data_IF_255543127554
#
_entry.id   IF_255543127554
#
_cell.length_a   1.000
_cell.length_b   1.000
_cell.length_c   1.000
_cell.angle_alpha   90.00
_cell.angle_beta   90.00
_cell.angle_gamma   90.00
#
_symmetry.space_group_name_H-M   'P 1'
#
loop_
_entity.id
_entity.type
_entity.pdbx_description
1 polymer ?
#
# COMPACT_ATOMS: atom_id res chain seq x y z
N UNK A 1 61.76 -49.10 -11.53
CA UNK A 1 61.99 -48.81 -12.80
C UNK A 1 60.65 -48.07 -13.11
N UNK A 2 60.58 -46.79 -13.39
CA UNK A 2 59.62 -45.88 -14.15
C UNK A 2 58.24 -46.03 -14.31
N UNK A 3 57.22 -44.94 -14.61
CA UNK A 3 57.36 -43.23 -14.58
C UNK A 3 55.76 -43.56 -14.83
N UNK A 4 55.29 -42.38 -14.48
CA UNK A 4 54.43 -41.62 -15.16
C UNK A 4 52.77 -42.03 -15.49
N UNK A 5 51.85 -42.15 -14.72
CA UNK A 5 50.32 -41.51 -15.45
C UNK A 5 49.80 -40.61 -14.28
N UNK A 6 50.05 -39.27 -13.79
CA UNK A 6 49.53 -38.55 -12.84
C UNK A 6 47.81 -38.50 -14.15
N UNK A 7 46.66 -38.84 -14.15
CA UNK A 7 45.41 -38.42 -14.31
C UNK A 7 44.87 -38.15 -13.07
N UNK A 8 44.91 -36.52 -13.28
CA UNK A 8 43.62 -35.84 -12.66
C UNK A 8 42.45 -35.95 -13.43
N UNK A 9 41.72 -36.45 -12.80
CA UNK A 9 40.03 -36.76 -12.73
C UNK A 9 39.29 -35.50 -11.74
N UNK A 10 39.25 -34.44 -12.28
CA UNK A 10 38.62 -33.49 -12.10
C UNK A 10 37.11 -33.53 -11.14
N UNK A 11 37.31 -33.16 -9.88
CA UNK A 11 36.08 -33.00 -8.94
C UNK A 11 34.82 -32.42 -10.07
N UNK A 12 34.30 -33.24 -10.26
CA UNK A 12 32.64 -33.31 -10.58
C UNK A 12 31.85 -33.38 -9.56
N UNK A 13 31.73 -32.20 -8.39
CA UNK A 13 30.73 -31.95 -7.85
C UNK A 13 29.58 -32.17 -8.76
N UNK A 14 28.88 -33.36 -8.52
CA UNK A 14 27.22 -33.39 -8.75
C UNK A 14 26.83 -32.00 -7.83
N UNK A 15 26.43 -31.23 -8.39
CA UNK A 15 25.61 -30.44 -8.16
C UNK A 15 24.27 -31.17 -8.36
N UNK A 16 23.34 -31.31 -7.76
CA UNK A 16 22.73 -31.67 -7.95
C UNK A 16 21.28 -30.09 -8.34
N UNK A 17 21.94 -29.88 -9.67
CA UNK A 17 21.11 -29.16 -10.23
C UNK A 17 19.50 -29.72 -11.02
N UNK A 18 18.91 -29.93 -9.58
CA UNK A 18 17.00 -30.55 -9.95
C UNK A 18 16.78 -29.95 -8.90
N UNK A 19 16.95 -28.85 -7.72
CA UNK A 19 15.79 -27.72 -7.00
C UNK A 19 14.82 -27.17 -8.31
N UNK A 20 13.92 -28.17 -8.83
CA UNK A 20 12.91 -27.82 -9.56
C UNK A 20 12.16 -26.61 -8.01
N UNK A 21 11.79 -25.44 -9.13
CA UNK A 21 11.03 -24.42 -7.80
C UNK A 21 9.53 -24.92 -7.74
N UNK A 22 9.57 -25.67 -6.67
CA UNK A 22 8.35 -26.46 -5.67
C UNK A 22 7.05 -25.67 -5.54
N UNK A 23 7.43 -24.44 -6.32
CA UNK A 23 6.38 -22.69 -6.41
C UNK A 23 6.21 -22.26 -7.75
N UNK A 24 5.49 -23.50 -8.68
CA UNK A 24 4.85 -22.52 -9.66
C UNK A 24 4.36 -21.15 -9.62
N UNK A 25 4.73 -20.22 -8.76
CA UNK A 25 4.09 -18.92 -9.16
C UNK A 25 3.95 -17.83 -10.57
N UNK A 26 3.92 -18.89 -11.43
CA UNK A 26 3.64 -18.45 -12.90
C UNK A 26 1.98 -18.50 -13.05
N UNK A 27 1.45 -19.67 -12.21
CA UNK A 27 0.11 -20.10 -12.83
C UNK A 27 -0.89 -20.08 -10.96
N UNK A 28 -0.15 -20.07 -9.99
CA UNK A 28 -0.80 -20.08 -8.55
C UNK A 28 -1.56 -18.71 -8.21
N UNK A 29 -2.53 -18.92 -7.11
CA UNK A 29 -3.59 -17.77 -6.78
C UNK A 29 -2.58 -16.22 -5.98
N UNK A 30 -0.95 -17.04 -5.59
CA UNK A 30 0.12 -16.07 -5.28
C UNK A 30 0.29 -14.94 -6.08
N UNK A 31 0.53 -15.80 -7.58
CA UNK A 31 0.94 -15.15 -8.41
C UNK A 31 -0.11 -13.40 -8.97
N UNK A 32 -1.08 -13.79 -8.97
CA UNK A 32 -2.78 -13.17 -9.15
C UNK A 32 -2.44 -12.03 -8.12
N UNK A 33 -2.21 -12.67 -6.82
CA UNK A 33 -2.29 -11.78 -5.59
C UNK A 33 -0.97 -10.68 -5.97
N UNK A 34 0.08 -10.82 -6.33
CA UNK A 34 1.38 -10.09 -6.21
C UNK A 34 1.15 -9.54 -7.42
N UNK A 35 0.56 -10.02 -8.75
CA UNK A 35 0.19 -9.00 -9.93
C UNK A 35 -0.74 -7.58 -9.30
N UNK A 36 -1.70 -7.87 -8.83
CA UNK A 36 -2.83 -7.08 -8.18
C UNK A 36 -2.17 -5.94 -7.50
N UNK A 37 -1.14 -6.62 -6.58
CA UNK A 37 -0.79 -5.99 -5.19
C UNK A 37 0.12 -4.48 -5.74
N UNK A 38 0.90 -5.36 -7.31
CA UNK A 38 2.27 -4.82 -7.98
C UNK A 38 1.28 -3.88 -8.48
N UNK A 39 0.26 -3.65 -9.26
CA UNK A 39 -0.43 -3.01 -10.19
C UNK A 39 -1.27 -1.62 -9.18
N UNK A 40 -1.38 -1.86 -7.92
CA UNK A 40 -1.96 -1.02 -7.07
C UNK A 40 -0.96 -0.34 -6.52
N UNK A 41 0.12 -0.80 -6.22
CA UNK A 41 1.64 0.44 -5.84
C UNK A 41 1.74 0.86 -7.33
N UNK A 42 2.13 0.67 -8.17
CA UNK A 42 2.73 1.01 -9.61
C UNK A 42 0.91 2.43 -9.18
N UNK A 43 0.67 1.69 -9.51
CA UNK A 43 -0.70 3.19 -10.00
C UNK A 43 -0.96 4.90 -8.35
N UNK A 44 -0.52 3.78 -7.31
CA UNK A 44 -0.28 5.02 -6.77
C UNK A 44 0.58 6.34 -6.58
N UNK A 45 1.61 5.10 -6.61
CA UNK A 45 2.83 5.81 -7.03
C UNK A 45 2.98 6.52 -8.16
N UNK A 46 2.13 6.43 -9.35
CA UNK A 46 1.85 7.32 -10.57
C UNK A 46 1.20 8.16 -10.36
N UNK A 47 0.32 7.64 -9.49
CA UNK A 47 -0.87 9.10 -9.31
C UNK A 47 -0.59 10.37 -8.31
N UNK A 48 0.04 9.63 -7.32
CA UNK A 48 1.33 10.65 -6.58
C UNK A 48 1.61 12.07 -6.95
N UNK A 49 2.98 11.17 -8.14
CA UNK A 49 3.81 11.48 -9.00
C UNK A 49 2.98 12.52 -9.47
N UNK A 50 1.76 12.38 -10.00
CA UNK A 50 1.40 13.78 -10.83
C UNK A 50 0.84 14.99 -10.44
N UNK A 51 0.40 14.87 -8.94
CA UNK A 51 0.16 15.41 -8.09
C UNK A 51 1.32 16.14 -6.97
N UNK A 52 2.49 15.40 -6.74
CA UNK A 52 3.55 16.40 -5.56
C UNK A 52 4.86 15.62 -6.38
N UNK A 53 6.24 16.76 -6.06
CA UNK A 53 7.26 16.46 -5.87
C UNK A 53 7.97 15.34 -5.50
N UNK A 54 7.17 14.88 -4.14
CA UNK A 54 7.81 13.97 -3.85
C UNK A 54 7.12 12.31 -4.06
N UNK A 55 5.65 12.33 -4.21
CA UNK A 55 5.53 11.50 -5.46
C UNK A 55 6.37 11.28 -6.80
N UNK A 56 6.92 12.24 -6.95
CA UNK A 56 7.66 12.16 -8.51
C UNK A 56 8.73 11.59 -8.19
N UNK A 57 9.65 11.65 -6.99
CA UNK A 57 10.80 11.32 -6.35
C UNK A 57 10.57 10.00 -6.20
N UNK A 58 9.37 9.39 -5.39
CA UNK A 58 9.21 7.74 -5.69
C UNK A 58 9.02 7.17 -6.17
N UNK A 59 8.67 7.82 -7.53
CA UNK A 59 7.91 7.00 -8.60
C UNK A 59 9.30 6.37 -9.14
N UNK A 60 10.46 7.80 -9.34
CA UNK A 60 11.45 7.58 -10.15
C UNK A 60 12.48 6.41 -9.11
N UNK A 61 12.67 6.24 -7.58
CA UNK A 61 12.78 5.17 -7.05
C UNK A 61 12.74 3.88 -7.82
N UNK A 62 11.19 4.03 -7.51
CA UNK A 62 10.58 2.72 -8.02
C UNK A 62 11.03 2.34 -9.45
N UNK A 63 11.28 3.16 -10.36
CA UNK A 63 11.62 2.63 -11.69
C UNK A 63 12.85 2.36 -11.65
N UNK A 64 14.11 2.87 -10.74
CA UNK A 64 15.77 2.20 -10.23
C UNK A 64 15.42 1.01 -9.50
N UNK A 65 14.44 0.23 -8.50
CA UNK A 65 14.09 -0.42 -8.13
C UNK A 65 13.51 -1.82 -9.07
N UNK A 66 12.65 -1.18 -9.96
CA UNK A 66 12.36 -2.18 -10.96
C UNK A 66 13.70 -2.96 -11.99
N UNK A 67 14.13 -1.41 -12.46
CA UNK A 67 15.22 -2.00 -13.36
C UNK A 67 16.37 -3.24 -12.13
N UNK A 68 17.15 -2.81 -11.39
CA UNK A 68 17.92 -3.42 -10.56
C UNK A 68 17.10 -4.70 -10.17
N UNK A 69 15.84 -5.13 -9.94
CA UNK A 69 15.36 -6.55 -9.92
C UNK A 69 15.15 -7.13 -11.17
N UNK A 70 14.97 -6.67 -11.97
CA UNK A 70 15.14 -7.41 -13.60
C UNK A 70 16.32 -8.08 -13.25
N UNK A 71 17.26 -7.33 -13.39
CA UNK A 71 18.91 -7.21 -13.75
C UNK A 71 19.72 -8.96 -12.56
N UNK A 72 18.81 -8.69 -11.01
CA UNK A 72 18.86 -9.91 -9.99
C UNK A 72 18.09 -11.22 -10.77
N UNK A 73 16.46 -10.72 -11.17
CA UNK A 73 15.94 -11.65 -11.82
C UNK A 73 16.73 -12.82 -13.03
N UNK A 74 17.17 -11.97 -13.73
CA UNK A 74 18.03 -12.38 -15.15
C UNK A 74 19.44 -13.16 -14.19
N UNK A 75 20.38 -12.32 -13.76
CA UNK A 75 21.47 -13.38 -13.01
C UNK A 75 20.78 -14.90 -12.66
N UNK A 76 20.20 -14.92 -11.58
CA UNK A 76 19.38 -16.22 -10.76
C UNK A 76 18.58 -17.13 -12.02
N UNK A 77 17.87 -16.80 -13.09
CA UNK A 77 17.59 -17.40 -14.20
C UNK A 77 18.69 -17.76 -14.99
N UNK A 78 19.83 -17.18 -15.33
CA UNK A 78 21.18 -17.65 -15.66
C UNK A 78 21.65 -18.71 -14.98
N UNK A 79 21.45 -18.85 -13.76
CA UNK A 79 22.19 -19.61 -13.06
C UNK A 79 23.01 -19.01 -12.38
N UNK A 80 23.79 -17.93 -12.01
CA UNK A 80 24.20 -16.79 -11.25
C UNK A 80 23.63 -16.57 -9.60
N UNK A 81 24.53 -16.26 -9.17
CA UNK A 81 24.04 -15.32 -7.79
C UNK A 81 23.96 -14.00 -7.58
N UNK A 82 23.20 -13.86 -6.41
CA UNK A 82 23.72 -12.45 -5.65
C UNK A 82 24.61 -12.42 -5.02
N UNK A 83 25.46 -11.62 -5.08
CA UNK A 83 26.78 -10.94 -4.29
C UNK A 83 25.88 -10.89 -3.27
N UNK A 84 27.01 -11.32 -2.01
CA UNK A 84 27.00 -9.90 -0.63
C UNK A 84 26.92 -8.39 -1.10
N UNK A 85 28.03 -7.84 -1.89
CA UNK A 85 28.60 -6.63 -2.31
C UNK A 85 27.12 -6.77 -3.24
N UNK A 86 26.75 -6.73 -4.13
CA UNK A 86 25.53 -6.21 -4.59
C UNK A 86 24.03 -6.38 -3.79
N UNK A 87 23.97 -7.45 -2.93
CA UNK A 87 22.79 -7.19 -2.03
C UNK A 87 23.07 -5.97 -1.27
N UNK A 88 24.46 -5.67 -0.20
CA UNK A 88 24.94 -4.76 0.11
C UNK A 88 24.45 -3.37 -0.51
N UNK A 89 24.87 -3.42 -1.72
CA UNK A 89 24.80 -1.77 -2.37
C UNK A 89 22.77 -1.63 -2.84
N UNK A 90 22.48 -2.92 -2.84
CA UNK A 90 21.22 -2.76 -3.15
C UNK A 90 20.07 -1.92 -1.67
N UNK A 91 20.12 -2.50 -0.71
CA UNK A 91 19.92 -2.24 0.67
C UNK A 91 20.64 -1.02 1.18
N UNK A 92 21.60 -0.61 0.87
CA UNK A 92 22.15 0.95 1.22
C UNK A 92 21.95 1.86 0.38
N UNK A 93 21.42 1.69 -1.07
CA UNK A 93 20.39 2.32 -1.72
C UNK A 93 19.16 2.89 -1.47
N UNK A 94 18.02 1.64 -1.03
CA UNK A 94 16.94 1.44 -0.27
C UNK A 94 17.02 2.26 1.01
N UNK A 95 17.97 1.97 1.99
CA UNK A 95 18.00 2.65 3.27
C UNK A 95 17.67 4.07 3.24
N UNK A 96 18.74 4.39 2.01
CA UNK A 96 18.84 6.07 2.26
C UNK A 96 17.80 6.95 1.52
N UNK A 97 17.01 5.84 0.55
CA UNK A 97 15.66 6.65 0.26
C UNK A 97 14.67 6.73 0.87
N UNK A 98 14.66 5.42 2.41
CA UNK A 98 13.88 5.27 3.73
C UNK A 98 14.28 6.33 4.62
N UNK A 99 15.58 6.93 4.60
CA UNK A 99 16.19 8.32 5.41
C UNK A 99 15.10 8.82 6.47
N UNK A 100 15.06 8.61 8.00
CA UNK A 100 14.19 9.62 8.71
C UNK A 100 12.62 9.29 8.58
N UNK A 101 11.93 8.21 8.08
CA UNK A 101 10.75 8.21 8.19
C UNK A 101 10.58 7.32 9.17
N UNK A 102 9.52 7.14 10.30
CA UNK A 102 9.60 6.94 11.62
C UNK A 102 8.22 5.96 11.34
N UNK A 103 7.77 5.09 9.78
CA UNK A 103 6.70 4.30 9.87
C UNK A 103 7.38 3.16 9.26
N UNK A 104 8.63 3.68 8.69
CA UNK A 104 9.41 1.79 8.48
C UNK A 104 10.21 1.05 9.10
N UNK A 105 9.63 -0.14 9.56
CA UNK A 105 10.08 -1.20 10.67
C UNK A 105 11.60 -1.17 9.89
N UNK A 106 12.49 -0.66 10.70
CA UNK A 106 14.13 -0.65 10.59
C UNK A 106 14.27 -2.28 11.26
N UNK A 107 13.77 -2.97 11.98
CA UNK A 107 14.16 -4.14 12.58
C UNK A 107 13.76 -5.45 11.20
N UNK A 108 12.64 -4.97 10.84
CA UNK A 108 11.85 -5.91 9.62
C UNK A 108 12.97 -5.92 8.26
N UNK A 109 13.49 -4.49 7.87
CA UNK A 109 14.98 -4.28 7.06
C UNK A 109 15.83 -4.81 7.41
N UNK A 110 16.40 -5.08 8.84
CA UNK A 110 17.72 -6.01 9.12
C UNK A 110 17.64 -7.13 8.93
N UNK A 111 16.40 -7.94 9.30
CA UNK A 111 16.10 -8.87 9.30
C UNK A 111 16.15 -9.70 7.59
N UNK A 112 15.82 -8.65 6.89
CA UNK A 112 15.68 -9.15 5.70
C UNK A 112 17.12 -9.03 4.83
N UNK A 113 17.57 -8.44 5.58
CA UNK A 113 19.09 -7.61 5.02
C UNK A 113 19.89 -9.06 5.15
N UNK A 114 19.90 -9.72 6.49
CA UNK A 114 20.45 -10.82 6.70
C UNK A 114 20.45 -12.40 5.95
N UNK A 115 18.96 -12.38 5.11
CA UNK A 115 18.65 -13.37 4.58
C UNK A 115 19.35 -13.76 3.22
N UNK A 116 19.99 -14.84 2.64
CA UNK A 116 20.01 -15.24 1.70
C UNK A 116 18.70 -14.64 0.69
N UNK A 117 19.32 -14.06 -0.79
CA UNK A 117 18.83 -14.06 -2.37
C UNK A 117 18.41 -15.43 -2.80
N UNK A 118 17.93 -16.03 -3.30
CA UNK A 118 18.71 -17.37 -3.92
C UNK A 118 17.30 -17.25 -5.16
N UNK A 119 16.14 -17.24 -5.23
CA UNK A 119 15.16 -17.06 -6.12
C UNK A 119 14.82 -16.14 -6.44
N UNK A 120 14.19 -16.06 -7.83
CA UNK A 120 13.21 -14.90 -8.32
C UNK A 120 12.09 -14.47 -7.34
N UNK A 121 11.44 -15.58 -6.63
CA UNK A 121 10.87 -15.04 -5.76
C UNK A 121 10.83 -13.87 -4.70
N UNK A 122 12.07 -14.19 -4.03
CA UNK A 122 12.81 -13.76 -3.30
C UNK A 122 13.11 -12.05 -3.33
N UNK A 123 13.56 -12.16 -4.60
CA UNK A 123 13.37 -10.59 -5.26
C UNK A 123 11.99 -9.85 -5.78
N UNK A 124 11.31 -10.85 -5.81
CA UNK A 124 9.67 -10.49 -6.18
C UNK A 124 8.81 -9.77 -4.79
N UNK A 125 9.11 -10.64 -3.23
CA UNK A 125 8.79 -10.15 -2.30
C UNK A 125 10.02 -9.25 -1.72
N UNK A 126 10.92 -8.87 -1.96
CA UNK A 126 11.45 -7.57 -2.06
C UNK A 126 11.15 -6.54 -2.26
N UNK A 127 10.83 -6.50 -3.82
CA UNK A 127 10.42 -5.47 -4.62
C UNK A 127 9.11 -5.14 -4.07
N UNK A 128 7.92 -5.83 -4.13
CA UNK A 128 6.56 -5.39 -3.34
C UNK A 128 6.63 -4.90 -2.03
N UNK A 129 7.75 -5.84 -0.95
CA UNK A 129 7.84 -4.43 0.20
C UNK A 129 8.64 -3.05 0.44
N UNK A 130 9.38 -3.03 -0.96
CA UNK A 130 10.03 -1.73 -1.38
C UNK A 130 8.89 -1.01 -1.54
N UNK A 131 8.18 -1.39 -2.42
CA UNK A 131 7.26 0.23 -3.34
C UNK A 131 6.41 0.08 -2.39
N UNK A 132 6.14 -0.98 -1.78
CA UNK A 132 4.99 -0.57 -0.62
C UNK A 132 5.62 0.51 0.12
N UNK A 133 6.38 0.38 0.91
CA UNK A 133 7.07 1.19 2.07
C UNK A 133 7.04 3.29 1.23
N UNK A 134 7.64 2.68 -0.38
CA UNK A 134 7.41 4.38 -1.01
C UNK A 134 5.79 4.72 -0.53
N UNK A 135 5.17 3.71 -1.07
CA UNK A 135 4.17 4.31 -0.60
C UNK A 135 2.95 4.45 0.70
N UNK A 136 3.92 3.89 1.40
CA UNK A 136 4.14 3.96 2.85
C UNK A 136 4.09 5.68 3.58
N UNK A 137 5.28 5.87 3.16
CA UNK A 137 5.71 7.39 2.95
C UNK A 137 4.82 8.50 2.31
N UNK A 138 4.64 8.07 1.28
CA UNK A 138 3.65 9.10 0.12
C UNK A 138 2.12 8.97 1.03
N UNK A 139 1.82 8.34 1.59
CA UNK A 139 0.33 8.30 2.23
C UNK A 139 0.47 8.65 4.11
N UNK A 140 1.94 8.48 4.23
CA UNK A 140 2.01 9.23 5.40
C UNK A 140 1.30 7.79 6.65
N UNK A 141 1.39 6.78 6.27
CA UNK A 141 0.51 5.71 6.98
C UNK A 141 1.26 4.25 6.71
N UNK A 142 1.10 3.41 7.58
CA UNK A 142 1.54 1.98 7.64
C UNK A 142 1.57 0.71 5.86
N UNK A 143 0.61 1.46 5.01
CA UNK A 143 0.59 -0.05 4.32
C UNK A 143 1.18 -1.38 4.67
N UNK A 144 0.43 -1.47 5.99
CA UNK A 144 0.00 -3.51 5.53
C UNK A 144 -0.32 -3.27 4.28
N UNK A 145 -0.36 -4.62 3.76
CA UNK A 145 -0.95 -5.13 2.69
C UNK A 145 -2.26 -4.37 1.76
N UNK A 146 -2.95 -3.28 2.40
CA UNK A 146 -4.47 -2.57 2.68
C UNK A 146 -4.32 -1.63 3.38
N UNK A 147 -3.72 0.00 2.50
CA UNK A 147 -3.65 1.07 3.56
C UNK A 147 -3.63 2.81 2.48
N UNK A 148 -4.55 2.68 1.79
CA UNK A 148 -5.21 3.95 1.70
C UNK A 148 -5.35 4.98 2.96
N UNK A 149 -5.12 6.37 3.04
CA UNK A 149 -5.50 7.00 4.10
C UNK A 149 -6.91 7.77 3.18
N UNK A 150 -8.16 7.82 3.52
CA UNK A 150 -8.82 8.09 2.86
C UNK A 150 -10.41 8.00 3.21
N UNK A 151 -11.36 8.36 3.43
CA UNK A 151 -12.14 7.91 3.77
C UNK A 151 -13.48 7.27 2.72
N UNK A 152 -13.37 5.80 3.11
CA UNK A 152 -14.54 4.85 2.51
C UNK A 152 -16.42 5.38 2.57
N UNK A 153 -17.13 5.55 1.78
CA UNK A 153 -18.30 5.18 1.86
C UNK A 153 -19.12 4.13 1.68
N UNK A 154 -20.07 3.64 2.33
CA UNK A 154 -21.00 1.80 1.99
C UNK A 154 -22.33 2.55 2.15
N UNK A 155 -23.30 2.65 1.13
CA UNK A 155 -24.57 2.28 1.54
C UNK A 155 -25.30 1.47 1.35
N UNK A 156 -25.80 0.32 1.68
CA UNK A 156 -27.18 -0.87 1.09
C UNK A 156 -27.52 -0.66 0.09
N UNK A 157 -28.29 0.38 -0.17
CA UNK A 157 -29.14 1.10 -1.52
C UNK A 157 -28.39 2.24 -1.83
N UNK A 158 -28.45 2.43 -3.31
CA UNK A 158 -28.26 4.07 -3.70
C UNK A 158 -29.18 4.17 -4.48
N UNK A 159 -30.46 3.77 -4.15
CA UNK A 159 -32.02 4.32 -4.51
C UNK A 159 -33.09 3.29 -3.34
N UNK A 160 -34.00 4.32 -3.01
CA UNK A 160 -34.66 4.00 -2.06
C UNK A 160 -36.22 4.87 -2.31
N UNK A 161 -37.16 4.13 -1.73
CA UNK A 161 -38.52 4.78 -1.84
C UNK A 161 -38.59 5.81 -0.92
N UNK A 162 -39.55 6.95 -1.40
CA UNK A 162 -39.97 8.40 -0.78
C UNK A 162 -40.74 7.41 0.38
N UNK A 163 -40.16 8.20 2.12
CA UNK A 163 -40.15 7.71 3.10
C UNK A 163 -39.46 6.64 4.30
N UNK A 164 -38.53 5.88 3.00
CA UNK A 164 -37.43 4.80 3.65
C UNK A 164 -36.97 5.56 4.35
N UNK A 165 -35.60 4.87 4.90
CA UNK A 165 -34.28 5.41 5.57
C UNK A 165 -33.78 4.88 4.67
N UNK A 166 -32.52 6.27 4.32
CA UNK A 166 -31.48 6.03 3.95
C UNK A 166 -30.13 5.63 4.97
N UNK A 167 -29.18 4.85 4.95
CA UNK A 167 -28.35 4.55 5.61
C UNK A 167 -27.06 4.41 5.03
N UNK A 168 -25.67 4.85 5.39
CA UNK A 168 -24.80 4.76 4.87
C UNK A 168 -23.46 4.56 6.30
N UNK A 169 -22.70 3.59 6.06
CA UNK A 169 -21.36 3.36 7.04
C UNK A 169 -20.14 4.18 6.11
N UNK A 170 -19.59 4.92 7.25
CA UNK A 170 -18.18 5.66 7.03
C UNK A 170 -16.87 5.21 7.54
N UNK A 171 -15.52 5.39 6.97
CA UNK A 171 -14.38 4.87 7.66
C UNK A 171 -13.51 5.43 7.09
N UNK A 172 -12.79 5.95 8.09
CA UNK A 172 -11.13 6.19 7.39
C UNK A 172 -10.74 4.60 6.83
N UNK A 173 -9.52 4.50 5.71
CA UNK A 173 -9.15 3.39 5.05
C UNK A 173 -8.04 3.31 5.88
N UNK A 174 -7.42 4.06 6.49
CA UNK A 174 -6.75 3.58 8.11
C UNK A 174 -7.16 4.55 9.11
N UNK A 175 -7.73 3.86 10.40
CA UNK A 175 -8.20 3.97 11.17
C UNK A 175 -7.48 4.25 12.59
N UNK A 176 -7.16 5.31 13.12
CA UNK A 176 -6.99 4.99 14.45
C UNK A 176 -7.26 5.13 15.92
N UNK A 177 -7.79 4.43 16.74
CA UNK A 177 -8.51 3.93 17.86
C UNK A 177 -8.25 4.95 19.18
N UNK A 178 -6.57 5.48 19.05
CA UNK A 178 -6.21 6.37 19.93
C UNK A 178 -6.28 7.35 19.68
N UNK A 179 -6.67 7.77 18.58
CA UNK A 179 -7.47 9.21 18.56
C UNK A 179 -8.56 9.36 17.32
N UNK A 180 -9.53 9.09 17.65
CA UNK A 180 -10.91 8.96 17.15
C UNK A 180 -10.99 9.79 16.43
N UNK A 181 -11.38 10.34 14.94
CA UNK A 181 -11.41 11.41 13.74
C UNK A 181 -13.36 11.56 14.61
N UNK A 182 -13.49 13.07 14.27
CA UNK A 182 -14.95 13.73 14.15
C UNK A 182 -15.12 13.58 13.07
N UNK A 183 -16.18 12.87 12.76
CA UNK A 183 -17.30 12.87 11.69
C UNK A 183 -18.42 14.33 11.49
N UNK A 184 -18.50 14.82 10.61
CA UNK A 184 -19.28 15.51 10.70
C UNK A 184 -19.82 15.85 9.09
N UNK A 185 -21.35 16.10 9.36
CA UNK A 185 -22.13 16.21 7.83
C UNK A 185 -22.55 17.58 7.73
N UNK A 186 -21.90 18.11 6.70
CA UNK A 186 -21.63 19.49 6.20
C UNK A 186 -22.67 19.48 4.39
N UNK A 187 -22.96 21.03 4.90
CA UNK A 187 -23.69 21.72 3.36
C UNK A 187 -22.85 21.48 2.28
N UNK A 188 -21.80 21.93 2.70
CA UNK A 188 -20.86 22.12 1.50
C UNK A 188 -19.29 21.74 2.38
N UNK A 189 -18.44 20.97 1.36
CA UNK A 189 -17.07 20.59 1.51
C UNK A 189 -16.04 21.66 1.22
N UNK A 190 -16.25 22.62 0.64
CA UNK A 190 -15.61 23.60 0.27
C UNK A 190 -15.71 25.34 1.18
N UNK A 191 -16.25 25.14 2.21
CA UNK A 191 -16.55 25.43 3.33
C UNK A 191 -16.29 25.71 4.14
N UNK A 192 -15.41 26.17 5.66
CA UNK A 192 -15.01 25.30 6.65
C UNK A 192 -15.93 25.40 7.56
N UNK A 193 -15.20 24.44 8.42
CA UNK A 193 -16.02 23.54 9.82
C UNK A 193 -16.56 24.76 10.50
N UNK A 194 -17.45 24.97 10.33
CA UNK A 194 -18.38 26.26 11.10
C UNK A 194 -19.59 25.82 11.27
N UNK A 195 -20.32 26.25 12.48
CA UNK A 195 -21.76 25.94 12.82
C UNK A 195 -22.48 26.39 11.78
N UNK A 196 -22.29 27.14 10.98
CA UNK A 196 -22.89 27.43 9.98
C UNK A 196 -23.00 26.42 9.08
N UNK A 197 -22.12 25.30 8.68
CA UNK A 197 -21.78 24.59 7.09
C UNK A 197 -22.16 23.20 8.13
N UNK A 198 -21.75 22.94 9.43
CA UNK A 198 -21.98 21.80 10.18
C UNK A 198 -23.85 21.57 9.88
N UNK A 199 -23.97 20.45 9.65
CA UNK A 199 -25.42 19.77 9.08
C UNK A 199 -25.66 18.78 10.84
N UNK A 200 -24.84 18.46 11.04
CA UNK A 200 -24.53 16.72 12.06
C UNK A 200 -23.14 16.90 12.37
N UNK A 201 -23.19 16.26 13.91
CA UNK A 201 -22.03 15.92 14.36
C UNK A 201 -22.01 14.72 14.58
N UNK A 202 -21.17 13.28 13.72
CA UNK A 202 -21.14 12.05 14.19
C UNK A 202 -20.37 11.16 14.85
N UNK A 203 -20.49 10.50 15.52
CA UNK A 203 -20.03 9.71 16.28
C UNK A 203 -19.39 8.19 15.56
N UNK A 204 -18.25 7.96 15.83
CA UNK A 204 -17.71 7.11 15.54
C UNK A 204 -18.01 5.88 16.37
N UNK A 205 -18.39 4.51 16.22
CA UNK A 205 -18.26 3.76 17.34
C UNK A 205 -17.04 2.57 17.82
N UNK A 206 -17.16 1.89 18.69
CA UNK A 206 -16.05 1.31 18.64
C UNK A 206 -14.81 0.61 17.83
N UNK A 207 -15.15 0.28 16.91
CA UNK A 207 -14.56 -0.31 15.32
C UNK A 207 -14.04 0.63 14.63
N UNK A 208 -14.53 1.97 14.59
CA UNK A 208 -14.08 3.65 14.11
C UNK A 208 -14.72 3.77 12.31
N UNK A 209 -16.09 2.63 12.87
CA UNK A 209 -17.19 3.21 11.58
C UNK A 209 -18.43 4.28 12.70
N UNK A 210 -18.76 4.85 11.06
CA UNK A 210 -19.62 5.65 11.77
C UNK A 210 -20.92 5.21 10.86
N UNK A 211 -22.36 5.49 11.43
CA UNK A 211 -23.43 4.76 10.97
C UNK A 211 -24.43 6.00 10.82
N UNK A 212 -24.42 6.81 9.67
CA UNK A 212 -25.47 7.78 9.74
C UNK A 212 -27.20 7.22 8.55
N UNK A 213 -27.92 7.34 9.41
CA UNK A 213 -29.15 7.24 9.10
C UNK A 213 -29.82 8.76 8.70
N UNK A 214 -30.72 9.09 7.77
CA UNK A 214 -31.97 10.01 7.37
C UNK A 214 -32.94 9.32 6.89
N UNK A 215 -34.17 10.45 7.04
CA UNK A 215 -35.24 10.41 6.47
C UNK A 215 -35.71 11.59 6.19
N UNK A 216 -34.80 12.73 6.12
CA UNK A 216 -34.97 14.04 5.63
C UNK A 216 -34.48 14.07 4.13
N UNK A 217 -34.80 14.15 3.06
CA UNK A 217 -34.40 13.87 1.95
C UNK A 217 -35.59 14.08 0.74
N UNK A 218 -35.38 14.99 -0.17
CA UNK A 218 -36.19 15.15 -1.77
C UNK A 218 -36.41 14.07 -2.63
N UNK A 219 -37.69 13.80 -3.05
CA UNK A 219 -37.83 13.55 -4.50
C UNK A 219 -36.38 13.28 -5.34
N UNK A 220 -36.08 12.83 -6.12
CA UNK A 220 -34.89 12.75 -7.15
C UNK A 220 -33.49 12.19 -6.46
N UNK A 221 -32.17 13.18 -7.12
CA UNK A 221 -30.98 12.75 -6.65
C UNK A 221 -30.58 13.82 -5.45
N UNK A 222 -30.10 13.09 -4.29
CA UNK A 222 -29.66 13.58 -3.31
C UNK A 222 -28.28 13.23 -2.90
N UNK A 223 -27.41 14.55 -2.55
CA UNK A 223 -26.13 14.28 -2.54
C UNK A 223 -25.32 14.59 -0.42
N UNK A 224 -24.94 13.71 -0.14
CA UNK A 224 -24.61 13.97 1.43
C UNK A 224 -23.28 13.59 1.07
N UNK A 225 -22.13 15.05 2.22
CA UNK A 225 -21.35 15.53 2.39
C UNK A 225 -20.16 15.52 3.62
N UNK A 226 -19.45 14.21 3.83
CA UNK A 226 -19.22 13.85 4.77
C UNK A 226 -17.38 14.46 5.07
N UNK A 227 -17.52 15.27 6.00
CA UNK A 227 -16.14 15.57 6.61
C UNK A 227 -15.19 14.64 7.71
N UNK A 228 -14.41 13.37 7.63
CA UNK A 228 -13.45 13.39 9.26
C UNK A 228 -12.86 14.44 9.04
N UNK A 229 -12.35 15.03 10.02
CA UNK A 229 -11.72 15.43 10.97
C UNK A 229 -10.88 15.03 11.85
N UNK A 230 -9.45 15.16 11.49
CA UNK A 230 -8.47 14.31 12.88
C UNK A 230 -8.61 15.02 13.88
N UNK A 231 -8.35 14.38 15.28
CA UNK A 231 -8.69 15.17 16.71
C UNK A 231 -6.96 15.13 17.38
N UNK A 232 -6.85 16.45 16.06
CA UNK A 232 -5.00 16.58 16.65
C UNK A 232 -4.99 18.08 17.62
N UNK A 233 -3.99 17.60 18.51
CA UNK A 233 -4.11 18.64 19.81
C UNK A 233 -3.42 20.13 18.62
N UNK A 234 -2.77 19.56 17.60
CA UNK A 234 -2.24 21.05 16.93
C UNK A 234 -2.66 21.40 15.68
N UNK A 235 -3.05 22.49 15.65
CA UNK A 235 -4.19 23.26 14.77
C UNK A 235 -3.65 23.23 13.15
N UNK A 236 -3.35 21.30 12.60
CA UNK A 236 -2.96 21.32 11.48
C UNK A 236 -4.70 20.25 11.07
N UNK A 237 -5.57 20.91 10.87
CA UNK A 237 -7.00 20.81 10.72
C UNK A 237 -6.95 19.80 9.12
N UNK A 238 -6.57 19.01 9.14
CA UNK A 238 -6.43 17.46 8.45
C UNK A 238 -7.99 17.06 7.97
N UNK A 239 -8.88 17.54 6.89
CA UNK A 239 -10.16 17.18 6.51
C UNK A 239 -10.29 16.01 5.97
N UNK A 240 -10.67 14.86 5.51
CA UNK A 240 -10.95 14.15 4.73
C UNK A 240 -12.08 14.23 4.22
N UNK A 241 -12.81 14.40 3.17
CA UNK A 241 -14.40 14.82 2.63
C UNK A 241 -14.80 13.75 1.89
N UNK A 242 -16.12 13.16 1.99
CA UNK A 242 -17.06 11.78 1.55
C UNK A 242 -17.93 12.50 1.02
N UNK A 243 -18.00 12.54 -0.21
CA UNK A 243 -19.46 12.71 -1.07
C UNK A 243 -20.59 11.44 -1.33
N UNK A 244 -21.31 11.15 -0.76
CA UNK A 244 -22.17 10.06 -0.94
C UNK A 244 -23.63 10.37 -1.53
N UNK A 245 -23.79 9.91 -2.87
CA UNK A 245 -24.83 10.52 -3.57
C UNK A 245 -26.37 9.38 -3.45
N UNK A 246 -27.44 9.45 -3.56
CA UNK A 246 -28.35 8.43 -3.57
C UNK A 246 -29.46 9.28 -4.09
N UNK A 247 -31.03 8.38 -4.69
CA UNK A 247 -32.06 8.75 -5.61
C UNK A 247 -32.99 7.78 -4.51
N UNK A 248 -33.96 9.40 -4.50
CA UNK A 248 -35.27 8.71 -4.25
C UNK A 248 -36.41 8.85 -5.62
N UNK A 249 -37.27 7.63 -5.17
CA UNK A 249 -38.56 7.36 -5.86
C UNK A 249 -39.84 8.19 -5.63
#
# INVERSE_FOLDING_TARGET
MNFKTALIISVALFSCKDRQDDFNYKTSIASKVYQAQLKYLDNTLFNYARISKKGDYYFQESHYLDETAEKFKDKIQNGGTVTEDEKNTFYEHFEKTLTSNGLIDRDILKQLRELPIQTVSDIDLLRIYMKNNFVCILLNNKLLPYDSWSTMACSAKSTIDDGEEFEVSLANTAWNNAQPNEWFLVKNDEDSLTAENIIDTLHQDETGVVYFKTKNYKKGENTLTFISRLNTPVLDYRMLSRKVTFYVK
#
